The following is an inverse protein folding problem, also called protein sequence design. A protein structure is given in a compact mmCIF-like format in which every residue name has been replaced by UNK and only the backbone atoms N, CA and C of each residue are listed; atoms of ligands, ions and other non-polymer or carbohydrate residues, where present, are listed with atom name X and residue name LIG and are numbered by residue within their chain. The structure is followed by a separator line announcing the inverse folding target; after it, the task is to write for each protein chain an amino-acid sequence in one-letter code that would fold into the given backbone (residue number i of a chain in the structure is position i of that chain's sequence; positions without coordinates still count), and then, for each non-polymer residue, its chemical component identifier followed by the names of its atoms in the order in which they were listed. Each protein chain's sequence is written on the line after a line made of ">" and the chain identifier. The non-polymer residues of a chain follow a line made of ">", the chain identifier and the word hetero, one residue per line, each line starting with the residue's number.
data_IF_328946187991
#
_entry.id   IF_328946187991
#
_cell.length_a   1.000
_cell.length_b   1.000
_cell.length_c   1.000
_cell.angle_alpha   90.00
_cell.angle_beta   90.00
_cell.angle_gamma   90.00
#
_symmetry.space_group_name_H-M   'P 1'
#
loop_
_entity.id
_entity.type
_entity.pdbx_description
1 polymer ?
#
# COMPACT_ATOMS: atom_id res chain seq x y z
N UNK A 1 7.39 41.36 18.84
CA UNK A 1 8.18 41.93 18.08
C UNK A 1 7.99 41.82 17.11
N UNK A 2 7.31 42.01 15.86
CA UNK A 2 8.18 42.13 14.24
C UNK A 2 8.98 41.42 13.77
N UNK A 3 9.03 41.50 11.86
CA UNK A 3 8.09 42.18 11.66
C UNK A 3 8.33 40.86 9.67
N UNK A 4 6.95 41.31 9.07
CA UNK A 4 6.32 41.13 7.67
C UNK A 4 7.58 40.36 6.80
N UNK A 5 6.84 40.18 5.55
CA UNK A 5 7.32 40.25 4.01
C UNK A 5 6.15 39.45 3.17
N UNK A 6 5.44 40.03 2.32
CA UNK A 6 5.63 40.83 1.14
C UNK A 6 4.21 40.92 0.30
N UNK A 7 4.11 42.33 -0.32
CA UNK A 7 3.07 42.67 -0.57
C UNK A 7 3.82 43.35 -1.98
N UNK A 8 3.40 42.77 -3.50
CA UNK A 8 3.73 43.38 -4.55
C UNK A 8 2.70 43.24 -5.63
N UNK A 9 1.62 44.08 -5.81
CA UNK A 9 1.06 43.87 -7.30
C UNK A 9 1.70 43.93 -8.60
N UNK A 10 1.67 43.50 -9.58
CA UNK A 10 1.91 43.40 -11.13
C UNK A 10 0.65 42.41 -11.62
N UNK A 11 0.18 43.47 -12.09
CA UNK A 11 -0.95 43.59 -13.20
C UNK A 11 0.01 43.57 -14.83
N UNK A 12 0.21 41.81 -15.09
CA UNK A 12 0.32 41.84 -15.99
C UNK A 12 -0.88 41.24 -17.28
N UNK A 13 -0.96 42.22 -18.12
CA UNK A 13 -2.20 42.13 -19.62
C UNK A 13 -1.89 40.83 -19.72
N UNK A 14 -2.63 39.83 -19.58
CA UNK A 14 -2.58 38.38 -20.44
C UNK A 14 -3.29 38.54 -21.98
N UNK A 15 -2.51 38.50 -23.19
CA UNK A 15 -2.49 38.09 -24.63
C UNK A 15 -2.96 36.91 -24.70
N UNK A 16 -3.93 36.52 -25.01
CA UNK A 16 -4.63 34.77 -25.56
C UNK A 16 -4.54 34.81 -26.90
N UNK A 17 -3.91 33.65 -27.28
CA UNK A 17 -3.67 33.13 -28.12
C UNK A 17 -5.06 31.95 -28.68
N UNK A 18 -4.92 32.09 -29.94
CA UNK A 18 -6.96 31.65 -30.50
C UNK A 18 -6.79 30.04 -30.57
N UNK A 19 -8.02 29.46 -30.24
CA UNK A 19 -8.12 27.66 -30.15
C UNK A 19 -7.30 27.52 -31.51
N UNK A 20 -6.77 26.53 -31.49
CA UNK A 20 -6.48 25.73 -32.59
C UNK A 20 -7.52 24.60 -32.99
N UNK A 21 -7.63 24.71 -34.20
CA UNK A 21 -8.93 23.94 -35.01
C UNK A 21 -7.89 22.75 -35.30
N UNK A 22 -8.46 21.28 -34.43
CA UNK A 22 -8.65 20.36 -35.01
C UNK A 22 -9.14 19.70 -36.27
N UNK A 23 -8.89 19.59 -37.47
CA UNK A 23 -9.31 18.98 -38.66
C UNK A 23 -9.21 17.31 -38.83
N UNK A 24 -10.19 16.79 -38.10
CA UNK A 24 -10.30 14.98 -38.36
C UNK A 24 -10.27 15.23 -39.32
N UNK A 25 -9.36 13.89 -40.27
CA UNK A 25 -9.46 13.19 -41.58
C UNK A 25 -8.60 12.24 -41.65
N UNK A 26 -8.87 10.95 -41.19
CA UNK A 26 -8.55 9.61 -41.38
C UNK A 26 -9.39 8.73 -41.16
N UNK A 27 -10.68 8.06 -42.03
CA UNK A 27 -10.70 7.26 -42.27
C UNK A 27 -10.16 5.83 -42.68
N UNK A 28 -9.07 5.03 -41.85
CA UNK A 28 -9.31 3.78 -42.41
C UNK A 28 -10.16 2.91 -42.92
N UNK A 29 -10.08 1.57 -44.14
CA UNK A 29 -10.78 0.89 -44.95
C UNK A 29 -11.33 0.28 -43.69
N UNK A 30 -12.63 -0.22 -43.77
CA UNK A 30 -13.62 -1.11 -42.94
C UNK A 30 -12.64 -3.03 -43.54
N UNK A 31 -12.16 -3.73 -42.83
CA UNK A 31 -11.64 -5.02 -43.11
C UNK A 31 -13.02 -5.36 -42.78
N UNK A 32 -13.86 -6.37 -43.30
CA UNK A 32 -15.19 -7.06 -42.98
C UNK A 32 -14.51 -7.87 -41.96
N UNK A 33 -15.43 -8.15 -41.24
CA UNK A 33 -15.33 -8.95 -39.29
C UNK A 33 -15.26 -10.19 -39.97
N UNK A 34 -15.06 -11.19 -39.64
CA UNK A 34 -15.27 -12.45 -39.63
C UNK A 34 -16.16 -12.96 -38.44
N UNK A 35 -17.25 -13.12 -38.91
CA UNK A 35 -17.99 -13.81 -37.93
C UNK A 35 -17.43 -14.92 -36.59
N UNK A 36 -17.37 -14.72 -35.64
CA UNK A 36 -16.81 -15.89 -34.70
C UNK A 36 -17.87 -17.06 -34.79
N UNK A 37 -16.96 -18.12 -34.79
CA UNK A 37 -17.47 -19.18 -35.07
C UNK A 37 -17.59 -19.68 -33.45
N UNK A 38 -18.93 -19.92 -33.34
CA UNK A 38 -19.74 -20.48 -32.32
C UNK A 38 -18.85 -20.98 -31.08
N UNK A 39 -18.63 -21.20 -30.27
CA UNK A 39 -17.51 -22.43 -29.28
C UNK A 39 -18.63 -23.53 -29.32
N UNK A 40 -18.46 -24.79 -29.35
CA UNK A 40 -19.51 -25.95 -29.08
C UNK A 40 -19.43 -26.07 -28.07
N UNK A 41 -21.15 -26.05 -27.83
CA UNK A 41 -21.55 -26.37 -26.47
C UNK A 41 -21.02 -27.17 -25.73
N UNK A 42 -20.36 -26.91 -24.53
CA UNK A 42 -19.89 -28.05 -23.29
C UNK A 42 -20.89 -29.26 -23.30
N UNK A 43 -20.65 -30.43 -23.57
CA UNK A 43 -21.90 -31.46 -22.93
C UNK A 43 -21.79 -31.51 -21.36
N UNK A 44 -23.39 -31.51 -21.26
CA UNK A 44 -23.85 -31.42 -19.89
C UNK A 44 -22.87 -32.41 -18.71
N UNK A 45 -22.23 -33.73 -19.74
CA UNK A 45 -21.59 -34.44 -18.74
C UNK A 45 -20.39 -34.40 -18.67
N UNK A 46 -19.60 -32.92 -19.34
CA UNK A 46 -18.24 -32.57 -19.30
C UNK A 46 -18.41 -31.50 -18.10
N UNK A 47 -19.17 -30.88 -17.95
CA UNK A 47 -20.36 -30.29 -16.83
C UNK A 47 -20.23 -30.71 -15.69
N UNK A 48 -21.21 -31.45 -15.60
CA UNK A 48 -20.98 -32.56 -14.34
C UNK A 48 -19.17 -33.14 -13.71
N UNK A 49 -18.73 -33.94 -14.67
CA UNK A 49 -17.29 -34.28 -14.68
C UNK A 49 -16.25 -33.16 -13.74
N UNK A 50 -16.41 -32.27 -14.29
CA UNK A 50 -15.61 -30.94 -14.12
C UNK A 50 -16.31 -30.70 -12.99
N UNK A 51 -17.30 -30.44 -12.40
CA UNK A 51 -17.60 -30.40 -11.23
C UNK A 51 -16.87 -31.07 -9.93
N UNK A 52 -17.41 -32.68 -9.93
CA UNK A 52 -17.07 -33.38 -9.48
C UNK A 52 -15.08 -33.71 -9.19
N UNK A 53 -14.67 -33.08 -10.17
CA UNK A 53 -12.81 -32.91 -10.02
C UNK A 53 -13.02 -32.21 -9.70
N UNK A 54 -13.51 -30.84 -9.80
CA UNK A 54 -13.21 -29.35 -8.55
C UNK A 54 -13.61 -29.82 -7.51
N UNK A 55 -14.47 -30.32 -6.94
CA UNK A 55 -15.33 -30.43 -5.49
C UNK A 55 -13.71 -31.81 -4.88
N UNK A 56 -13.56 -32.42 -5.71
CA UNK A 56 -12.31 -33.50 -5.37
C UNK A 56 -11.01 -32.56 -4.95
N UNK A 57 -10.75 -31.66 -6.04
CA UNK A 57 -9.59 -31.19 -5.56
C UNK A 57 -9.67 -29.72 -4.53
N UNK A 58 -10.70 -29.35 -4.81
CA UNK A 58 -11.08 -28.06 -3.25
C UNK A 58 -10.90 -29.02 -1.51
N UNK A 59 -11.56 -30.21 -1.82
CA UNK A 59 -11.40 -30.85 -0.46
C UNK A 59 -9.94 -31.00 -0.56
N UNK A 60 -9.02 -31.66 -1.32
CA UNK A 60 -7.75 -32.10 -1.13
C UNK A 60 -6.80 -30.90 -0.64
N UNK A 61 -6.92 -29.87 -1.46
CA UNK A 61 -6.31 -28.80 -1.46
C UNK A 61 -6.99 -28.24 0.14
N UNK A 62 -7.77 -28.31 0.62
CA UNK A 62 -8.33 -27.85 2.26
C UNK A 62 -7.30 -28.70 2.86
N UNK A 63 -8.05 -29.63 2.86
CA UNK A 63 -6.99 -31.00 3.69
C UNK A 63 -5.63 -29.94 3.72
N UNK A 64 -4.70 -30.39 3.24
CA UNK A 64 -3.76 -30.39 2.45
C UNK A 64 -3.17 -28.56 3.23
N UNK A 65 -3.85 -27.37 2.77
CA UNK A 65 -3.71 -26.22 3.94
C UNK A 65 -4.09 -26.50 5.39
N UNK A 66 -4.51 -27.14 5.79
CA UNK A 66 -4.77 -27.24 6.94
C UNK A 66 -3.96 -27.83 8.18
N UNK A 67 -3.10 -29.21 7.23
CA UNK A 67 -1.94 -29.71 7.78
C UNK A 67 -0.96 -28.99 7.78
N UNK A 68 -0.87 -28.29 6.48
CA UNK A 68 0.28 -27.19 6.29
C UNK A 68 -0.19 -26.09 7.39
N UNK A 69 -1.07 -25.39 7.94
CA UNK A 69 -1.44 -24.62 8.58
C UNK A 69 -0.78 -25.03 10.09
N UNK A 70 -1.52 -26.27 10.59
CA UNK A 70 -0.60 -26.99 11.75
C UNK A 70 0.73 -27.12 12.00
N UNK A 71 1.12 -27.50 11.08
CA UNK A 71 2.82 -27.86 10.97
C UNK A 71 3.44 -26.15 11.06
N UNK A 72 2.86 -25.24 10.07
CA UNK A 72 3.69 -23.96 10.50
C UNK A 72 3.08 -23.56 11.73
N UNK A 73 2.17 -24.00 12.46
CA UNK A 73 2.17 -23.62 14.14
C UNK A 73 3.03 -24.05 14.72
N UNK A 74 3.59 -25.22 14.94
CA UNK A 74 4.15 -26.03 15.61
C UNK A 74 5.54 -25.44 15.10
N UNK A 75 6.09 -25.38 14.25
CA UNK A 75 7.48 -24.84 13.17
C UNK A 75 7.08 -23.01 14.16
N UNK A 76 6.04 -22.35 13.70
CA UNK A 76 6.45 -20.85 14.49
C UNK A 76 6.75 -21.08 16.01
N UNK A 77 6.26 -21.76 16.72
CA UNK A 77 6.52 -22.26 18.20
C UNK A 77 7.86 -22.16 18.65
N UNK A 78 8.24 -23.13 17.90
CA UNK A 78 10.17 -23.53 17.90
C UNK A 78 11.05 -22.30 17.09
N UNK A 79 10.80 -21.71 16.52
CA UNK A 79 11.01 -20.26 15.77
C UNK A 79 11.00 -19.08 17.15
N UNK A 80 9.98 -18.89 17.61
CA UNK A 80 9.28 -17.86 18.52
C UNK A 80 10.35 -18.14 20.08
N UNK A 81 11.01 -19.91 20.37
CA UNK A 81 11.37 -19.79 20.84
C UNK A 81 13.05 -19.41 21.09
N UNK A 82 13.66 -20.07 19.99
CA UNK A 82 14.87 -19.12 19.24
C UNK A 82 14.94 -18.05 19.11
N UNK A 83 14.08 -17.49 19.13
CA UNK A 83 14.28 -15.63 18.77
C UNK A 83 14.03 -15.06 20.15
N UNK A 84 13.44 -15.20 20.75
CA UNK A 84 13.40 -14.77 22.50
C UNK A 84 14.75 -15.13 23.13
N UNK A 85 15.48 -16.30 22.51
CA UNK A 85 16.45 -16.06 23.36
C UNK A 85 17.40 -15.40 22.53
N UNK A 86 18.03 -15.85 21.00
CA UNK A 86 18.71 -15.15 20.16
C UNK A 86 18.08 -14.07 19.26
N UNK A 87 17.69 -13.12 18.95
CA UNK A 87 17.37 -12.28 17.49
C UNK A 87 17.79 -12.58 16.60
N UNK A 88 18.99 -12.81 16.44
CA UNK A 88 19.89 -12.66 15.54
C UNK A 88 20.11 -14.35 14.68
N UNK A 89 19.49 -15.27 15.35
CA UNK A 89 19.90 -16.87 14.65
C UNK A 89 18.81 -17.20 14.04
N UNK A 90 17.70 -16.59 13.85
CA UNK A 90 16.85 -16.95 12.86
C UNK A 90 17.11 -16.50 11.48
N UNK A 91 16.80 -17.28 10.47
CA UNK A 91 16.54 -16.55 9.07
C UNK A 91 15.65 -16.07 8.94
N UNK A 92 15.69 -15.28 7.52
CA UNK A 92 14.31 -14.45 7.20
C UNK A 92 13.59 -14.88 6.92
N UNK A 93 13.48 -16.13 6.29
CA UNK A 93 12.04 -16.97 6.00
C UNK A 93 11.37 -17.52 7.42
N UNK A 94 12.20 -17.89 8.30
CA UNK A 94 11.59 -18.22 9.61
C UNK A 94 10.92 -16.89 10.39
N UNK A 95 12.00 -15.80 10.21
CA UNK A 95 11.05 -14.71 10.96
C UNK A 95 9.66 -14.03 10.01
N UNK A 96 9.74 -14.26 8.65
CA UNK A 96 8.85 -14.35 7.89
C UNK A 96 7.36 -14.77 8.47
N UNK A 97 7.69 -16.19 8.46
CA UNK A 97 6.95 -17.51 8.83
C UNK A 97 6.15 -17.16 10.23
N UNK A 98 7.27 -16.62 10.96
CA UNK A 98 6.76 -16.23 12.63
C UNK A 98 5.63 -14.89 12.73
N UNK A 99 6.03 -14.06 11.96
CA UNK A 99 4.94 -12.81 11.65
C UNK A 99 3.85 -13.03 10.58
N UNK A 100 3.98 -13.42 9.71
CA UNK A 100 2.79 -14.60 9.33
C UNK A 100 1.88 -15.33 9.74
N UNK A 101 2.25 -16.34 10.85
CA UNK A 101 1.62 -17.12 11.45
C UNK A 101 0.80 -15.96 12.76
N UNK A 102 1.16 -15.06 13.36
CA UNK A 102 0.14 -14.70 13.90
C UNK A 102 -1.02 -13.98 13.22
N UNK A 103 -0.79 -13.86 12.03
CA UNK A 103 -1.63 -13.12 11.43
C UNK A 103 -3.18 -14.07 10.98
N UNK A 104 -2.09 -15.44 10.35
CA UNK A 104 -3.10 -16.61 10.16
C UNK A 104 -4.01 -17.09 11.31
N UNK A 105 -3.22 -16.91 12.29
CA UNK A 105 -3.86 -17.40 13.72
C UNK A 105 -5.19 -16.47 13.97
N UNK A 106 -5.12 -15.21 13.70
CA UNK A 106 -6.12 -13.99 13.52
C UNK A 106 -7.10 -14.15 12.80
N UNK A 107 -6.91 -14.44 11.25
CA UNK A 107 -7.60 -14.89 9.96
C UNK A 107 -8.23 -16.34 10.29
N UNK A 108 -8.21 -17.22 10.58
CA UNK A 108 -8.23 -18.61 11.04
C UNK A 108 -9.19 -18.64 12.33
N UNK A 109 -8.99 -17.28 13.14
CA UNK A 109 -10.58 -17.32 14.02
C UNK A 109 -11.48 -16.33 13.99
N UNK A 110 -11.34 -15.63 12.77
CA UNK A 110 -12.30 -14.50 11.70
C UNK A 110 -13.17 -15.86 11.60
N UNK A 111 -12.52 -16.73 10.29
CA UNK A 111 -13.04 -17.51 9.39
C UNK A 111 -14.12 -18.32 10.79
N UNK A 112 -13.40 -18.94 11.62
CA UNK A 112 -14.16 -20.20 12.47
C UNK A 112 -15.24 -19.07 13.14
N UNK A 113 -15.26 -17.97 13.48
CA UNK A 113 -15.98 -16.97 14.30
C UNK A 113 -17.13 -16.92 13.07
N UNK A 114 -16.93 -16.47 11.74
CA UNK A 114 -18.23 -16.32 10.69
C UNK A 114 -18.35 -17.68 10.41
N UNK A 115 -18.05 -19.23 10.38
CA UNK A 115 -18.63 -20.06 10.41
C UNK A 115 -20.01 -20.49 11.80
N UNK A 116 -19.32 -20.10 13.00
CA UNK A 116 -20.48 -20.47 13.96
C UNK A 116 -21.58 -19.59 13.78
N UNK A 117 -21.47 -17.75 13.86
CA UNK A 117 -22.49 -16.75 13.98
C UNK A 117 -23.04 -16.56 12.48
N UNK A 118 -22.52 -17.16 11.59
CA UNK A 118 -22.77 -16.47 10.25
C UNK A 118 -22.82 -17.81 9.29
N UNK A 119 -22.95 -18.96 8.90
CA UNK A 119 -22.70 -20.38 8.82
C UNK A 119 -23.27 -20.27 7.02
N UNK A 120 -24.38 -19.40 7.04
CA UNK A 120 -24.66 -19.61 5.26
C UNK A 120 -24.62 -17.90 4.99
N UNK A 121 -23.58 -17.02 5.32
CA UNK A 121 -22.92 -16.52 4.86
C UNK A 121 -21.30 -16.90 4.14
N UNK A 122 -20.95 -17.54 5.19
CA UNK A 122 -19.00 -18.03 4.94
C UNK A 122 -18.92 -18.38 3.91
N UNK A 123 -19.74 -19.14 3.38
CA UNK A 123 -19.38 -20.14 1.53
C UNK A 123 -19.10 -18.80 0.91
N UNK A 124 -20.49 -17.90 0.81
CA UNK A 124 -19.75 -16.65 0.06
C UNK A 124 -18.40 -15.15 0.62
N UNK A 125 -18.64 -14.96 1.25
CA UNK A 125 -17.66 -14.72 1.96
C UNK A 125 -16.16 -14.82 1.66
N UNK A 126 -16.08 -16.59 1.77
CA UNK A 126 -14.57 -16.85 1.05
C UNK A 126 -14.51 -17.08 -0.16
N UNK A 127 -15.49 -17.09 -0.47
CA UNK A 127 -15.95 -16.99 -2.37
C UNK A 127 -15.19 -15.61 -2.64
N UNK A 128 -15.74 -14.49 -1.86
CA UNK A 128 -15.65 -13.40 -2.32
C UNK A 128 -14.08 -12.43 -1.85
N UNK A 129 -13.94 -13.46 -0.53
CA UNK A 129 -12.88 -12.06 -0.17
C UNK A 129 -12.09 -13.81 0.46
N UNK A 130 -11.05 -14.42 -0.40
CA UNK A 130 -10.02 -15.06 -0.55
C UNK A 130 -8.86 -14.79 0.84
N UNK A 131 -8.54 -13.39 0.48
CA UNK A 131 -7.99 -12.46 1.31
C UNK A 131 -7.95 -12.70 3.24
N UNK A 132 -9.22 -13.30 3.83
CA UNK A 132 -9.79 -13.78 4.96
C UNK A 132 -9.11 -15.18 5.28
N UNK A 133 -8.63 -15.64 4.18
CA UNK A 133 -8.21 -17.11 5.02
C UNK A 133 -6.78 -17.23 5.29
N UNK A 134 -6.41 -18.22 6.00
CA UNK A 134 -5.19 -18.26 6.34
C UNK A 134 -4.10 -17.58 4.83
N UNK A 135 -2.67 -17.92 5.34
CA UNK A 135 -1.56 -17.76 3.51
C UNK A 135 -1.73 -18.92 3.28
N UNK A 136 -1.70 -20.11 4.25
CA UNK A 136 -1.72 -21.15 3.75
C UNK A 136 -2.61 -21.72 2.75
N UNK A 137 -4.33 -21.32 2.35
CA UNK A 137 -5.30 -21.42 1.60
C UNK A 137 -5.14 -20.26 0.16
N UNK A 138 -4.20 -19.19 0.23
CA UNK A 138 -4.10 -18.63 -0.85
C UNK A 138 -2.85 -19.16 -1.88
N UNK A 139 -3.43 -19.11 -3.18
CA UNK A 139 -2.19 -19.66 -3.74
C UNK A 139 -0.41 -19.40 -4.25
N UNK A 140 -0.47 -18.12 -3.54
CA UNK A 140 0.32 -17.69 -3.71
C UNK A 140 1.57 -18.27 -2.88
N UNK A 141 1.55 -19.18 -1.70
CA UNK A 141 1.88 -20.09 -1.02
C UNK A 141 2.66 -21.75 -1.23
N UNK A 142 1.33 -21.97 -2.76
CA UNK A 142 1.37 -23.24 -3.39
C UNK A 142 2.81 -23.50 -3.84
N UNK A 143 3.43 -24.17 -2.98
CA UNK A 143 4.49 -24.83 -3.86
C UNK A 143 4.13 -26.16 -4.94
N UNK A 144 4.01 -26.47 -5.71
CA UNK A 144 3.39 -27.97 -6.04
C UNK A 144 4.79 -28.48 -5.57
N UNK A 145 4.51 -29.47 -5.52
CA UNK A 145 5.55 -31.05 -4.76
C UNK A 145 5.98 -30.73 -6.17
N UNK A 146 7.68 -30.79 -6.22
CA UNK A 146 8.75 -31.01 -7.31
C UNK A 146 8.07 -31.71 -8.60
N UNK A 147 7.09 -32.68 -8.87
CA UNK A 147 7.09 -33.15 -9.97
C UNK A 147 6.18 -33.12 -10.92
N UNK A 148 5.51 -31.89 -11.08
CA UNK A 148 4.21 -31.44 -11.91
C UNK A 148 4.19 -29.78 -12.31
N UNK A 149 4.94 -29.31 -12.29
CA UNK A 149 5.00 -27.97 -12.62
C UNK A 149 6.62 -26.94 -12.83
N UNK A 150 6.79 -26.89 -13.80
CA UNK A 150 8.20 -26.72 -14.20
C UNK A 150 8.34 -25.09 -13.39
N UNK A 151 9.11 -24.85 -13.05
CA UNK A 151 9.61 -23.57 -12.12
C UNK A 151 9.51 -22.04 -12.54
N UNK A 152 9.11 -22.37 -14.02
CA UNK A 152 8.48 -21.09 -14.76
C UNK A 152 7.37 -20.19 -15.03
N UNK A 153 6.38 -21.44 -14.31
CA UNK A 153 5.35 -20.73 -14.11
C UNK A 153 4.58 -20.22 -13.11
N UNK A 154 5.38 -20.55 -12.46
CA UNK A 154 4.84 -19.89 -10.39
C UNK A 154 5.62 -18.55 -10.43
N UNK A 155 6.61 -18.20 -10.95
CA UNK A 155 6.88 -17.05 -10.82
C UNK A 155 6.02 -15.66 -11.98
N UNK A 156 5.20 -16.51 -13.28
CA UNK A 156 4.95 -15.56 -13.84
C UNK A 156 3.43 -15.20 -13.07
N UNK A 157 2.69 -16.08 -12.31
CA UNK A 157 1.15 -16.02 -12.03
C UNK A 157 1.69 -14.66 -10.41
N UNK A 158 2.60 -15.07 -9.75
CA UNK A 158 3.00 -14.05 -8.62
C UNK A 158 3.42 -12.51 -8.96
N UNK A 159 3.99 -12.66 -10.66
CA UNK A 159 4.63 -11.62 -11.15
C UNK A 159 3.64 -10.27 -11.80
N UNK A 160 2.59 -11.28 -11.47
CA UNK A 160 1.22 -10.64 -12.63
C UNK A 160 0.26 -9.85 -11.39
N UNK A 161 0.12 -10.75 -10.39
CA UNK A 161 -0.51 -10.53 -9.04
C UNK A 161 0.26 -9.07 -8.72
N UNK A 162 1.60 -9.01 -8.76
CA UNK A 162 2.52 -8.03 -7.79
C UNK A 162 2.19 -6.74 -8.96
N UNK A 163 2.36 -6.91 -10.02
CA UNK A 163 1.70 -5.79 -11.60
C UNK A 163 1.04 -5.57 -11.05
N UNK A 164 -0.59 -5.78 -11.27
CA UNK A 164 -1.87 -5.70 -10.68
C UNK A 164 -1.60 -4.76 -9.41
N UNK A 165 -1.07 -5.14 -8.34
CA UNK A 165 -1.25 -4.44 -6.84
C UNK A 165 -0.34 -3.23 -7.41
N UNK A 166 0.47 -3.10 -8.19
CA UNK A 166 0.99 -1.91 -8.75
C UNK A 166 0.31 -0.82 -9.19
N UNK A 167 -0.45 -1.40 -10.18
CA UNK A 167 -1.67 -0.37 -10.65
C UNK A 167 -2.77 0.29 -9.74
N UNK A 168 -3.27 -0.76 -8.80
CA UNK A 168 -3.98 -0.71 -7.79
C UNK A 168 -3.35 0.94 -6.75
N UNK A 169 -2.03 0.35 -6.70
CA UNK A 169 -1.75 1.52 -5.88
C UNK A 169 -1.33 2.89 -6.65
N UNK A 170 -1.38 2.96 -7.85
CA UNK A 170 -1.36 4.35 -8.65
C UNK A 170 -2.74 4.61 -8.72
N UNK A 171 -3.97 3.96 -9.00
CA UNK A 171 -4.88 4.51 -8.78
C UNK A 171 -5.40 4.80 -7.25
N UNK A 172 -4.93 4.25 -6.08
CA UNK A 172 -5.48 4.27 -4.58
C UNK A 172 -4.50 6.25 -4.33
N UNK A 173 -3.34 6.44 -4.75
CA UNK A 173 -2.64 7.33 -5.29
C UNK A 173 -3.39 8.67 -5.48
N UNK A 174 -4.05 8.47 -7.11
CA UNK A 174 -4.68 9.48 -7.68
C UNK A 174 -5.82 9.79 -7.12
N UNK A 175 -6.45 8.88 -7.06
CA UNK A 175 -7.99 9.23 -5.48
C UNK A 175 -7.73 9.80 -4.53
N UNK A 176 -6.54 9.41 -3.35
CA UNK A 176 -6.48 10.15 -2.31
C UNK A 176 -6.45 11.89 -3.03
N UNK A 177 -5.40 12.13 -3.77
CA UNK A 177 -5.05 13.26 -4.41
C UNK A 177 -6.26 14.01 -4.16
N UNK A 178 -7.02 13.46 -5.72
CA UNK A 178 -8.51 14.18 -6.08
C UNK A 178 -9.44 14.11 -4.80
N UNK A 179 -9.11 13.16 -3.93
CA UNK A 179 -9.95 13.41 -2.59
C UNK A 179 -9.50 14.45 -1.45
N UNK A 180 -8.41 14.93 -1.63
CA UNK A 180 -7.93 15.69 -0.58
C UNK A 180 -8.05 17.33 -1.37
N UNK A 181 -8.62 17.21 -2.78
CA UNK A 181 -8.82 18.62 -3.51
C UNK A 181 -10.46 18.75 -3.31
N UNK A 182 -10.83 17.94 -3.01
CA UNK A 182 -12.10 18.03 -3.41
C UNK A 182 -12.81 18.16 -1.79
N UNK A 183 -11.72 17.84 -1.09
CA UNK A 183 -12.33 17.92 0.69
C UNK A 183 -11.80 18.97 0.97
N UNK A 184 -10.91 20.06 0.01
CA UNK A 184 -10.38 21.51 0.40
C UNK A 184 -11.85 22.54 -0.44
N UNK A 185 -12.71 22.21 -1.40
CA UNK A 185 -13.48 22.73 -2.12
C UNK A 185 -14.66 22.68 -1.30
N UNK A 186 -15.09 21.61 -0.84
CA UNK A 186 -16.44 21.20 -0.68
C UNK A 186 -16.34 20.81 1.42
N UNK A 187 -17.11 21.77 1.80
CA UNK A 187 -17.20 21.21 2.99
C UNK A 187 -18.18 19.33 3.43
N UNK A 188 -17.57 18.70 4.61
CA UNK A 188 -18.34 17.26 4.53
C UNK A 188 -19.64 17.53 4.62
N UNK A 189 -20.83 16.67 4.46
CA UNK A 189 -21.92 16.90 4.08
C UNK A 189 -22.64 16.95 5.43
N UNK A 190 -21.98 16.40 6.41
CA UNK A 190 -22.21 16.86 8.08
C UNK A 190 -21.84 18.59 8.59
N UNK A 191 -20.98 18.98 8.30
CA UNK A 191 -20.25 20.47 8.24
C UNK A 191 -21.24 21.18 7.47
N UNK A 192 -21.68 20.91 6.47
CA UNK A 192 -22.72 22.36 5.92
C UNK A 192 -23.77 21.97 6.37
N UNK A 193 -24.12 21.25 7.56
CA UNK A 193 -25.19 20.93 8.28
C UNK A 193 -25.18 21.58 9.56
N UNK A 194 -24.12 21.85 10.13
CA UNK A 194 -23.95 22.70 11.35
C UNK A 194 -23.34 24.28 11.11
N UNK A 195 -24.46 25.16 11.16
CA UNK A 195 -24.26 26.59 11.10
C UNK A 195 -23.41 27.75 11.95
N UNK A 196 -23.14 26.63 13.28
CA UNK A 196 -22.26 27.22 13.92
C UNK A 196 -20.95 26.55 14.33
N UNK A 197 -20.70 25.90 13.15
CA UNK A 197 -19.27 25.40 12.91
C UNK A 197 -18.24 25.82 11.74
N UNK A 198 -19.38 27.32 11.60
CA UNK A 198 -18.49 27.52 9.76
C UNK A 198 -16.98 27.90 9.95
N UNK A 199 -16.75 28.57 11.26
CA UNK A 199 -15.29 28.93 11.15
C UNK A 199 -14.03 27.86 11.23
N UNK A 200 -14.65 26.56 12.39
CA UNK A 200 -13.84 25.59 12.27
C UNK A 200 -13.76 24.65 11.06
N UNK A 201 -15.08 24.42 9.98
CA UNK A 201 -14.52 24.36 8.98
C UNK A 201 -13.81 25.19 8.03
N UNK A 202 -13.46 26.72 8.19
CA UNK A 202 -13.02 27.20 7.26
C UNK A 202 -11.31 26.97 7.48
N UNK A 203 -11.25 27.14 8.79
CA UNK A 203 -9.61 26.34 9.10
C UNK A 203 -9.35 24.89 8.83
N UNK A 204 -10.87 24.16 9.01
CA UNK A 204 -9.70 22.80 8.71
C UNK A 204 -9.89 23.06 6.98
N UNK A 205 -10.41 23.63 6.03
CA UNK A 205 -10.52 23.63 4.79
C UNK A 205 -9.35 24.19 4.11
N UNK A 206 -8.51 25.60 4.90
CA UNK A 206 -7.19 26.42 5.07
C UNK A 206 -6.26 24.97 5.40
N UNK A 207 -6.13 24.30 6.29
CA UNK A 207 -5.19 23.13 7.08
C UNK A 207 -5.23 22.01 5.44
N UNK A 208 -6.21 21.83 5.17
CA UNK A 208 -6.53 21.13 4.23
C UNK A 208 -5.38 21.25 2.54
N UNK A 209 -6.17 22.43 2.16
CA UNK A 209 -5.32 23.12 1.08
C UNK A 209 -3.84 22.91 1.48
N UNK A 210 -3.30 24.03 2.70
CA UNK A 210 -2.13 23.31 3.03
C UNK A 210 -1.52 22.21 2.70
N UNK A 211 -1.78 20.94 3.44
CA UNK A 211 -1.28 19.56 3.10
C UNK A 211 -1.57 19.13 1.56
N UNK A 212 -2.72 19.99 0.46
CA UNK A 212 -2.54 19.03 -0.79
C UNK A 212 -2.19 20.21 -1.33
N UNK A 213 -1.41 21.82 -1.33
CA UNK A 213 -0.56 21.82 -1.74
C UNK A 213 1.09 21.08 -1.80
N UNK A 214 1.30 20.74 -0.37
CA UNK A 214 2.39 19.76 -0.01
C UNK A 214 2.37 18.85 -0.90
N UNK A 215 1.31 17.92 -1.23
CA UNK A 215 1.25 16.41 -1.75
C UNK A 215 1.43 16.62 -2.88
N UNK A 216 1.21 18.13 -3.70
CA UNK A 216 1.21 18.21 -5.09
C UNK A 216 2.82 18.98 -5.18
N UNK A 217 3.29 19.62 -4.59
CA UNK A 217 4.39 19.82 -4.62
C UNK A 217 5.34 18.32 -4.38
N UNK A 218 5.51 17.24 -3.95
CA UNK A 218 5.87 16.12 -3.52
C UNK A 218 5.67 15.23 -5.00
N UNK A 219 4.65 15.40 -5.99
CA UNK A 219 4.84 15.27 -7.11
C UNK A 219 5.81 15.13 -7.91
N UNK A 220 6.47 16.99 -7.74
CA UNK A 220 7.52 17.30 -8.52
C UNK A 220 8.97 17.15 -7.74
N UNK A 221 8.87 17.08 -6.61
CA UNK A 221 10.56 17.15 -5.85
C UNK A 221 10.80 15.69 -5.93
N UNK A 222 12.57 15.40 -5.81
CA UNK A 222 13.07 14.24 -5.52
C UNK A 222 12.42 13.57 -4.02
N UNK A 223 12.63 12.15 -4.08
CA UNK A 223 12.32 11.68 -2.85
C UNK A 223 12.77 11.87 -1.41
N UNK A 224 13.91 12.24 -1.66
CA UNK A 224 15.29 12.60 -0.42
C UNK A 224 14.32 13.96 0.40
N UNK A 225 14.37 14.95 -0.80
CA UNK A 225 13.60 16.64 -0.34
C UNK A 225 12.56 16.05 -0.40
N UNK A 226 10.77 15.63 -0.59
CA UNK A 226 9.74 15.42 -0.46
C UNK A 226 10.00 15.22 1.23
N UNK A 227 10.62 13.67 1.19
CA UNK A 227 11.24 13.58 2.88
C UNK A 227 11.36 14.64 3.76
N UNK A 228 12.62 15.49 3.40
CA UNK A 228 12.92 16.63 4.53
C UNK A 228 11.85 17.30 4.65
N UNK A 229 11.04 17.88 3.60
CA UNK A 229 9.85 18.71 4.11
C UNK A 229 8.74 18.36 4.74
N UNK A 230 8.41 16.77 4.40
CA UNK A 230 7.28 16.46 5.35
C UNK A 230 8.23 16.05 6.96
N UNK A 231 9.36 15.94 7.33
CA UNK A 231 10.57 15.70 8.51
C UNK A 231 9.67 16.29 9.55
N UNK A 232 9.48 17.60 9.52
CA UNK A 232 8.56 18.38 10.27
C UNK A 232 7.61 18.28 10.73
N UNK A 233 6.67 17.35 10.45
CA UNK A 233 5.59 16.93 10.43
C UNK A 233 5.49 15.58 11.38
N UNK A 234 6.54 15.10 11.28
CA UNK A 234 7.29 13.73 12.88
C UNK A 234 7.66 14.59 13.75
N UNK A 235 7.61 15.79 13.89
CA UNK A 235 8.01 15.90 15.51
C UNK A 235 6.64 16.50 15.99
N UNK A 236 6.62 16.32 17.35
CA UNK A 236 5.80 16.38 17.88
C UNK A 236 5.59 16.60 19.53
N UNK A 237 5.05 17.90 20.16
CA UNK A 237 5.04 17.96 21.54
C UNK A 237 4.62 16.91 22.54
N UNK A 238 3.85 16.14 21.83
CA UNK A 238 3.37 14.86 22.88
C UNK A 238 2.96 13.72 21.84
N UNK A 239 4.53 12.91 22.03
CA UNK A 239 5.43 11.80 21.00
C UNK A 239 4.14 10.46 21.41
N UNK A 240 3.77 10.74 22.84
CA UNK A 240 2.95 9.41 22.87
C UNK A 240 1.21 9.79 23.42
N UNK A 241 0.92 10.67 22.63
CA UNK A 241 -0.73 10.85 22.20
C UNK A 241 -1.23 10.01 21.71
N UNK A 242 -2.30 9.28 22.00
CA UNK A 242 -2.66 8.06 21.17
C UNK A 242 -3.60 8.62 20.14
N UNK A 243 -3.95 10.16 20.03
CA UNK A 243 -4.59 10.82 18.90
C UNK A 243 -3.42 10.97 17.91
N UNK A 244 -2.37 11.27 17.66
CA UNK A 244 -1.11 10.90 17.12
C UNK A 244 -0.85 9.43 16.50
N UNK A 245 -0.68 8.85 17.42
CA UNK A 245 0.00 7.50 17.32
C UNK A 245 -1.24 6.95 16.00
N UNK A 246 -2.34 7.73 16.06
CA UNK A 246 -3.63 6.72 15.68
C UNK A 246 -4.26 7.63 14.41
N UNK A 247 -3.30 8.52 14.24
CA UNK A 247 -3.47 9.41 12.92
C UNK A 247 -5.13 10.39 13.11
N UNK A 248 -5.46 10.72 14.24
CA UNK A 248 -6.26 11.10 14.75
C UNK A 248 -6.68 12.53 14.34
N UNK A 249 -7.74 13.07 12.93
CA UNK A 249 -7.57 14.39 12.51
C UNK A 249 -6.81 14.06 11.26
N UNK A 250 -6.25 13.08 10.87
CA UNK A 250 -5.71 12.68 9.40
C UNK A 250 -6.98 13.15 8.84
N UNK A 251 -6.59 13.36 7.55
CA UNK A 251 -7.72 13.86 6.32
C UNK A 251 -7.59 12.08 5.64
N UNK A 252 -9.02 11.95 5.73
CA UNK A 252 -9.72 10.64 4.72
C UNK A 252 -8.79 10.23 3.94
N UNK A 253 -9.15 10.90 2.95
CA UNK A 253 -8.68 10.74 1.75
C UNK A 253 -6.59 10.49 1.59
N UNK A 254 -6.01 10.44 2.20
CA UNK A 254 -4.69 10.32 2.79
C UNK A 254 -4.58 9.25 3.26
N UNK A 255 -5.35 8.63 4.26
CA UNK A 255 -5.04 7.51 5.14
C UNK A 255 -6.35 6.38 3.89
N UNK A 256 -7.12 6.65 3.23
CA UNK A 256 -7.94 5.78 2.59
C UNK A 256 -6.31 5.81 1.46
N UNK A 257 -5.98 6.60 0.57
CA UNK A 257 -5.06 6.68 -0.20
C UNK A 257 -4.18 5.60 0.24
N UNK A 258 -3.21 5.55 1.55
CA UNK A 258 -2.10 5.05 1.73
C UNK A 258 -2.73 3.40 2.40
N UNK A 259 -3.24 3.48 3.06
CA UNK A 259 -4.09 2.15 3.29
C UNK A 259 -4.33 1.08 1.97
N UNK A 260 -5.02 1.59 1.08
CA UNK A 260 -5.54 0.72 -0.24
C UNK A 260 -3.84 0.66 -1.27
N UNK A 261 -2.95 1.15 -1.04
CA UNK A 261 -1.44 1.32 -1.82
C UNK A 261 -0.92 0.48 -0.95
N UNK A 262 -1.24 -0.22 0.42
CA UNK A 262 -0.88 -1.14 1.43
C UNK A 262 -1.28 -2.19 1.06
N UNK A 263 -2.42 -2.12 0.66
CA UNK A 263 -3.24 -3.67 0.40
C UNK A 263 -4.19 -3.77 1.84
N UNK A 264 -4.33 -2.68 2.74
CA UNK A 264 -4.77 -2.28 3.97
C UNK A 264 -6.49 -2.28 3.37
N UNK A 265 -7.37 -3.24 4.02
CA UNK A 265 -8.75 -3.02 3.86
C UNK A 265 -9.11 -3.24 2.85
N UNK A 266 -8.36 -3.87 1.81
CA UNK A 266 -8.74 -4.36 0.70
C UNK A 266 -9.65 -5.43 0.90
N UNK A 267 -11.07 -4.80 1.08
CA UNK A 267 -12.35 -6.06 0.69
C UNK A 267 -13.54 -5.17 -0.06
N UNK A 268 -14.36 -5.43 -0.53
CA UNK A 268 -15.37 -4.94 -1.08
C UNK A 268 -16.51 -4.22 -0.43
N UNK A 269 -16.54 -4.78 0.77
CA UNK A 269 -16.84 -3.73 2.07
C UNK A 269 -16.05 -2.54 2.40
N UNK A 270 -16.91 -1.46 2.56
CA UNK A 270 -15.93 0.04 3.12
C UNK A 270 -16.02 0.20 4.03
N UNK A 271 -14.54 -0.39 4.78
CA UNK A 271 -14.70 0.29 6.01
C UNK A 271 -14.68 1.44 6.79
N UNK A 272 -15.24 1.35 7.78
CA UNK A 272 -15.45 2.57 8.67
C UNK A 272 -14.17 2.99 9.05
N UNK A 273 -13.89 4.63 8.67
CA UNK A 273 -12.38 5.00 8.79
C UNK A 273 -11.45 5.07 10.08
N UNK A 274 -12.14 4.96 10.80
CA UNK A 274 -11.26 4.51 11.79
C UNK A 274 -10.62 2.90 12.17
N UNK A 275 -11.61 1.66 11.60
CA UNK A 275 -10.59 0.41 11.44
C UNK A 275 -9.86 0.85 10.22
N UNK A 276 -9.86 1.65 9.44
CA UNK A 276 -8.60 1.59 8.18
C UNK A 276 -7.75 2.21 8.95
N UNK A 277 -7.57 3.41 9.71
CA UNK A 277 -6.51 3.68 10.85
C UNK A 277 -5.75 2.49 11.48
N UNK A 278 -6.61 2.38 12.07
CA UNK A 278 -6.38 0.79 12.87
C UNK A 278 -5.69 -0.24 12.26
N UNK A 279 -6.11 -0.63 10.60
CA UNK A 279 -5.68 -1.57 10.32
C UNK A 279 -4.48 -1.03 9.91
N UNK A 280 -4.45 0.41 9.36
CA UNK A 280 -3.52 1.21 8.88
C UNK A 280 -1.73 1.22 10.01
N UNK A 281 -2.43 1.42 11.06
CA UNK A 281 -1.17 0.86 12.42
C UNK A 281 -0.44 0.17 12.66
N UNK A 282 -1.37 -1.26 12.61
CA UNK A 282 -1.24 -2.57 12.75
C UNK A 282 0.06 -2.72 11.67
N UNK A 283 -0.25 -2.57 10.28
CA UNK A 283 0.61 -2.53 9.10
C UNK A 283 2.07 -1.75 9.39
N UNK A 284 1.95 -0.52 9.80
CA UNK A 284 3.26 0.19 10.44
C UNK A 284 3.90 -0.32 11.35
N UNK A 285 3.23 -1.14 12.55
CA UNK A 285 3.93 -1.56 13.61
C UNK A 285 4.41 -3.00 13.24
N UNK A 286 3.98 -3.73 12.19
CA UNK A 286 4.26 -4.74 11.64
C UNK A 286 5.55 -4.37 10.51
N UNK A 287 5.65 -3.37 9.98
CA UNK A 287 6.72 -3.15 9.21
C UNK A 287 7.58 -2.59 10.13
N UNK A 288 7.02 -1.95 11.38
CA UNK A 288 8.98 -1.94 12.08
C UNK A 288 9.04 -3.17 12.86
N UNK A 289 8.58 -3.97 12.70
CA UNK A 289 9.33 -4.97 13.47
C UNK A 289 10.18 -5.61 12.23
N UNK A 290 9.37 -5.63 11.44
CA UNK A 290 10.51 -6.59 10.11
C UNK A 290 11.86 -6.11 10.04
N UNK A 291 11.91 -3.70 9.82
CA UNK A 291 12.69 -3.20 9.39
C UNK A 291 13.58 -3.42 10.84
N UNK A 292 13.14 -3.65 11.92
CA UNK A 292 14.32 -3.47 13.36
C UNK A 292 14.93 -5.20 12.96
N UNK A 293 13.93 -6.21 12.62
CA UNK A 293 15.15 -7.52 12.43
C UNK A 293 16.05 -7.22 11.16
N UNK A 294 15.90 -6.81 10.47
CA UNK A 294 16.60 -6.24 9.39
C UNK A 294 17.57 -5.40 9.22
N UNK A 295 17.35 -4.72 10.26
CA UNK A 295 18.67 -3.56 10.43
C UNK A 295 19.49 -4.43 11.80
N UNK A 296 19.20 -5.34 12.58
CA UNK A 296 20.05 -6.26 13.20
C UNK A 296 20.68 -7.07 12.57
N UNK A 297 20.63 -7.96 10.98
CA UNK A 297 21.04 -8.38 10.06
C UNK A 297 21.79 -7.78 9.92
N UNK A 298 21.53 -6.81 8.96
CA UNK A 298 22.49 -5.50 8.09
C UNK A 298 23.79 -5.18 9.05
N UNK A 299 23.70 -4.74 10.47
CA UNK A 299 24.53 -4.52 11.31
C UNK A 299 25.90 -6.04 11.71
N UNK A 300 25.00 -7.26 11.42
CA UNK A 300 25.74 -8.43 11.52
C UNK A 300 26.50 -9.04 10.12
N UNK A 301 25.96 -8.46 9.11
CA UNK A 301 26.34 -8.89 7.73
C UNK A 301 25.62 -7.65 6.52
N UNK A 302 26.87 -7.10 6.32
CA UNK A 302 26.40 -5.85 4.98
C UNK A 302 26.06 -6.38 4.11
N UNK A 303 26.03 -7.71 3.53
CA UNK A 303 25.74 -8.08 2.66
C UNK A 303 24.02 -8.76 2.55
N UNK A 304 23.77 -8.78 3.44
CA UNK A 304 22.15 -9.20 4.01
C UNK A 304 21.34 -9.14 2.55
N UNK A 305 20.87 -7.96 2.34
CA UNK A 305 20.00 -7.81 1.73
C UNK A 305 20.34 -8.32 0.36
N UNK A 306 21.59 -8.18 -0.32
CA UNK A 306 22.30 -8.73 -1.24
C UNK A 306 22.37 -10.28 -1.48
N UNK A 307 22.22 -10.78 -0.78
CA UNK A 307 22.00 -12.45 -0.62
C UNK A 307 20.56 -12.67 -0.43
N UNK A 308 19.48 -12.27 -0.15
CA UNK A 308 17.93 -12.20 -0.23
C UNK A 308 17.72 -12.78 -1.49
N UNK A 309 16.67 -14.00 -1.40
CA UNK A 309 16.12 -14.33 -3.22
C UNK A 309 15.24 -13.13 -3.21
N UNK A 310 14.92 -13.29 -4.93
CA UNK A 310 14.28 -12.26 -5.68
C UNK A 310 12.77 -12.12 -4.71
N UNK A 311 12.52 -13.27 -4.15
CA UNK A 311 11.03 -13.50 -3.58
C UNK A 311 10.58 -12.47 -2.36
N UNK A 312 12.19 -12.82 -1.86
CA UNK A 312 11.93 -12.52 -0.24
C UNK A 312 12.08 -11.02 -0.69
N UNK A 313 12.67 -10.23 -1.33
CA UNK A 313 13.10 -8.76 -1.71
C UNK A 313 11.78 -8.40 -2.28
N UNK A 314 11.40 -8.52 -3.21
CA UNK A 314 10.03 -8.49 -4.02
C UNK A 314 8.70 -7.91 -2.45
N UNK A 315 8.81 -8.99 -2.12
CA UNK A 315 8.10 -9.06 -0.48
C UNK A 315 8.03 -7.68 -0.05
N UNK A 316 9.72 -7.38 0.63
CA UNK A 316 9.93 -6.38 0.85
C UNK A 316 9.95 -4.96 0.68
N UNK A 317 10.12 -5.14 -0.75
CA UNK A 317 9.74 -3.91 -1.49
C UNK A 317 8.21 -3.63 -1.65
N UNK A 318 7.60 -4.68 -2.14
CA UNK A 318 6.01 -4.57 -1.80
C UNK A 318 5.69 -3.66 -0.57
N UNK A 319 5.93 -4.28 0.67
CA UNK A 319 5.04 -4.47 1.49
C UNK A 319 5.74 -2.42 2.06
N UNK A 320 6.47 -2.31 1.81
CA UNK A 320 6.97 -0.41 2.02
C UNK A 320 6.93 0.25 0.73
N UNK A 321 6.12 -0.12 0.00
CA UNK A 321 5.75 0.52 -1.45
C UNK A 321 6.62 0.88 -2.21
N UNK A 322 8.21 0.40 -2.17
CA UNK A 322 9.31 0.72 -2.20
C UNK A 322 9.51 0.15 -3.92
N UNK A 323 9.49 1.10 -4.86
CA UNK A 323 9.40 0.84 -6.42
C UNK A 323 8.25 0.23 -7.21
N UNK A 324 8.11 0.64 -8.35
CA UNK A 324 6.97 -0.84 -9.01
C UNK A 324 7.71 -1.95 -9.34
N UNK A 325 7.23 -3.04 -9.81
CA UNK A 325 7.73 -4.05 -10.13
C UNK A 325 8.57 -4.71 -11.38
N UNK A 326 8.41 -3.50 -12.05
CA UNK A 326 9.02 -3.28 -13.55
C UNK A 326 10.71 -2.99 -13.07
N UNK A 327 10.92 -2.86 -11.88
CA UNK A 327 12.63 -2.60 -11.37
C UNK A 327 13.14 -4.16 -11.79
N UNK A 328 14.39 -4.04 -11.79
CA UNK A 328 15.70 -4.58 -12.01
C UNK A 328 15.81 -4.64 -10.16
N UNK A 329 16.51 -5.97 -10.20
CA UNK A 329 16.62 -7.00 -8.33
C UNK A 329 17.05 -5.56 -7.97
N UNK A 330 18.63 -4.89 -8.77
CA UNK A 330 19.31 -4.00 -8.43
C UNK A 330 18.75 -3.21 -7.79
N UNK A 331 17.42 -2.31 -8.46
CA UNK A 331 16.70 -1.22 -8.29
C UNK A 331 16.10 -1.37 -7.10
N UNK A 332 15.37 -2.80 -6.50
CA UNK A 332 14.82 -3.28 -5.34
C UNK A 332 15.94 -3.08 -4.13
N UNK A 333 16.86 -4.08 -4.20
CA UNK A 333 17.52 -4.21 -3.56
C UNK A 333 18.30 -2.60 -2.72
N UNK A 334 18.80 -1.57 -3.63
CA UNK A 334 18.53 -0.29 -3.55
C UNK A 334 18.12 0.56 -3.12
N UNK A 335 16.50 0.48 -3.31
CA UNK A 335 14.97 0.76 -2.66
C UNK A 335 15.01 0.69 -1.38
N UNK A 336 15.25 -0.84 -1.26
CA UNK A 336 14.79 -1.54 0.21
C UNK A 336 16.09 -0.96 1.24
N UNK A 337 17.42 -0.66 0.52
CA UNK A 337 18.51 -0.10 1.68
C UNK A 337 18.46 1.25 1.66
N UNK A 338 17.99 2.13 0.65
CA UNK A 338 17.56 3.39 1.11
C UNK A 338 16.49 3.73 2.03
N UNK A 339 15.51 2.48 1.86
CA UNK A 339 14.79 2.24 3.51
C UNK A 339 14.58 1.93 4.51
N UNK A 340 15.49 1.03 4.78
CA UNK A 340 16.45 0.65 5.81
C UNK A 340 17.31 1.93 6.38
N UNK A 341 18.24 2.49 5.55
CA UNK A 341 18.81 4.00 6.36
C UNK A 341 18.35 4.85 6.69
N UNK A 342 17.22 5.25 5.64
CA UNK A 342 16.37 6.41 6.42
C UNK A 342 15.34 5.65 7.81
N UNK A 343 15.19 4.87 8.13
CA UNK A 343 14.49 4.10 9.02
C UNK A 343 15.46 4.30 10.64
N UNK A 344 17.15 3.42 9.95
CA UNK A 344 18.02 4.27 11.42
C UNK A 344 18.12 5.18 11.42
N UNK A 345 18.19 6.41 10.51
CA UNK A 345 18.19 7.40 10.73
C UNK A 345 17.24 8.38 11.55
N UNK A 346 16.50 7.63 10.89
CA UNK A 346 14.45 8.04 12.46
C UNK A 346 14.67 7.11 13.33
N UNK A 347 15.22 5.99 13.80
CA UNK A 347 15.44 5.19 14.83
C UNK A 347 16.74 6.48 15.65
N UNK A 348 17.74 7.02 15.40
CA UNK A 348 18.68 7.60 15.49
C UNK A 348 17.81 8.99 16.24
N UNK A 349 16.89 9.33 15.74
CA UNK A 349 15.72 10.60 16.39
C UNK A 349 15.19 10.24 17.67
N UNK A 350 15.41 8.60 18.00
CA UNK A 350 14.19 8.38 19.32
C UNK A 350 15.03 9.11 20.52
N UNK A 351 14.13 9.95 21.34
CA UNK A 351 14.61 10.49 22.36
C UNK A 351 16.03 12.49 21.89
N UNK A 352 15.62 12.49 20.69
CA UNK A 352 16.46 13.95 20.34
C UNK A 352 15.14 14.71 20.23
N UNK A 353 15.55 16.17 20.88
CA UNK A 353 14.64 17.04 21.13
C UNK A 353 15.67 17.93 19.96
N UNK A 354 14.72 18.61 19.21
CA UNK A 354 15.09 19.42 18.17
C UNK A 354 15.12 20.79 18.67
N UNK A 355 13.59 21.35 18.59
CA UNK A 355 13.08 22.21 19.12
C UNK A 355 11.87 22.18 20.01
N UNK A 356 11.74 23.12 20.79
CA UNK A 356 10.84 23.50 21.79
C UNK A 356 9.85 22.04 22.01
N UNK A 357 10.82 21.31 22.92
CA UNK A 357 9.93 20.31 23.56
C UNK A 357 9.36 19.29 22.44
N UNK A 358 9.42 19.31 21.13
CA UNK A 358 9.07 18.56 20.29
C UNK A 358 10.30 17.32 20.23
N UNK A 359 9.33 16.26 20.42
CA UNK A 359 9.72 14.42 19.55
C UNK A 359 9.77 14.15 18.53
N UNK A 360 10.32 13.62 17.79
CA UNK A 360 10.34 12.63 16.79
C UNK A 360 8.82 11.64 17.07
N UNK A 361 8.22 11.25 16.12
CA UNK A 361 6.96 10.29 16.52
C UNK A 361 7.54 9.31 15.19
N UNK A 362 8.23 8.29 15.46
CA UNK A 362 8.57 7.31 14.58
C UNK A 362 7.97 6.76 13.52
N UNK A 363 5.97 6.44 14.31
CA UNK A 363 5.06 5.97 13.29
C UNK A 363 4.83 6.90 12.31
N UNK A 364 4.85 8.54 12.25
CA UNK A 364 4.58 9.52 11.22
C UNK A 364 5.52 9.54 10.78
N UNK A 365 7.00 9.59 11.03
CA UNK A 365 8.26 8.89 9.69
C UNK A 365 8.01 7.95 9.07
N UNK A 366 7.59 6.64 9.59
CA UNK A 366 7.30 5.89 8.23
C UNK A 366 6.09 5.83 7.56
N UNK A 367 4.94 6.73 7.84
CA UNK A 367 3.85 6.80 7.25
C UNK A 367 4.03 7.62 6.06
N UNK A 368 5.20 8.65 6.66
CA UNK A 368 5.58 9.66 5.37
C UNK A 368 6.56 9.13 4.58
N UNK A 369 7.60 8.36 4.87
CA UNK A 369 8.15 7.54 4.55
C UNK A 369 7.72 6.51 3.16
N UNK A 370 6.66 5.93 3.84
CA UNK A 370 5.49 5.73 2.82
C UNK A 370 4.69 6.11 1.97
N UNK A 371 4.39 7.35 2.31
CA UNK A 371 3.43 7.82 1.31
C UNK A 371 4.06 9.06 0.09
N UNK A 372 5.44 9.00 0.24
CA UNK A 372 6.68 9.31 -0.24
C UNK A 372 6.82 8.11 -1.47
N UNK A 373 7.27 7.37 -1.53
CA UNK A 373 7.31 5.97 -1.93
C UNK A 373 5.86 5.53 -2.54
N UNK A 374 4.72 5.61 -2.20
CA UNK A 374 3.89 5.56 -2.84
C UNK A 374 3.38 6.65 -4.19
N UNK A 375 3.67 7.52 -4.00
CA UNK A 375 4.19 9.04 -4.95
C UNK A 375 4.93 8.85 -5.51
N UNK A 376 6.25 8.10 -5.60
CA UNK A 376 7.86 7.89 -6.56
C UNK A 376 7.03 6.55 -7.33
N UNK A 377 6.37 6.20 -6.98
CA UNK A 377 6.25 4.42 -7.73
C UNK A 377 4.88 5.15 -8.89
N UNK A 378 4.02 6.24 -8.73
CA UNK A 378 3.55 6.80 -10.14
C UNK A 378 4.57 7.61 -10.87
N UNK A 379 5.22 8.10 -10.25
CA UNK A 379 6.22 8.96 -11.41
C UNK A 379 6.99 8.32 -11.79
N UNK A 380 7.68 7.01 -11.83
CA UNK A 380 8.51 6.27 -12.26
C UNK A 380 8.73 5.34 -13.63
N UNK A 381 7.28 5.15 -14.04
CA UNK A 381 7.30 4.52 -15.06
C UNK A 381 6.26 5.48 -16.36
N UNK A 382 7.40 5.27 -17.17
CA UNK A 382 7.27 5.94 -18.65
C UNK A 382 5.79 6.25 -18.91
N UNK A 383 4.97 7.19 -19.79
CA UNK A 383 4.20 7.89 -20.30
C UNK A 383 2.68 8.01 -19.38
N UNK A 384 2.62 7.00 -18.57
CA UNK A 384 1.41 7.32 -17.59
C UNK A 384 1.69 8.13 -16.32
N UNK A 385 3.58 8.70 -15.76
CA UNK A 385 3.48 9.56 -15.33
C UNK A 385 3.77 10.89 -15.44
N UNK A 386 3.81 11.06 -16.65
CA UNK A 386 3.79 12.31 -17.63
C UNK A 386 2.12 12.85 -17.59
N UNK A 387 1.39 11.98 -17.66
CA UNK A 387 -0.03 12.59 -17.57
C UNK A 387 -0.57 12.30 -16.51
N UNK A 388 -0.52 11.93 -15.30
CA UNK A 388 -0.37 12.55 -14.08
C UNK A 388 0.12 13.65 -13.90
N UNK A 389 1.28 13.95 -13.83
CA UNK A 389 2.39 15.24 -13.46
C UNK A 389 1.45 16.19 -14.62
N UNK A 390 0.56 16.24 -15.60
CA UNK A 390 0.43 17.46 -16.58
C UNK A 390 -0.76 17.71 -16.45
N UNK A 391 -1.69 16.29 -15.43
CA UNK A 391 -3.08 16.92 -15.03
C UNK A 391 -2.99 18.13 -13.68
N UNK A 392 -1.93 17.74 -13.03
CA UNK A 392 -1.68 18.72 -12.02
C UNK A 392 -0.80 20.33 -12.27
N UNK A 393 -0.08 20.10 -13.11
CA UNK A 393 0.69 21.19 -13.74
C UNK A 393 -0.07 22.30 -14.78
N UNK A 394 -1.71 21.77 -14.95
CA UNK A 394 -2.55 22.96 -15.81
C UNK A 394 -3.39 23.28 -14.43
N UNK A 395 -3.16 22.90 -13.25
CA UNK A 395 -3.45 23.39 -11.99
C UNK A 395 -2.73 24.72 -11.68
N UNK A 396 -1.57 24.84 -11.99
CA UNK A 396 -0.63 25.51 -11.59
C UNK A 396 -0.65 26.94 -12.82
N UNK A 397 -1.15 26.76 -13.94
CA UNK A 397 -0.36 27.82 -15.19
C UNK A 397 -1.34 28.76 -15.32
N UNK A 398 -2.65 28.87 -14.38
CA UNK A 398 -3.61 29.67 -14.22
C UNK A 398 -3.33 31.10 -13.20
N UNK A 399 -1.91 31.29 -13.31
CA UNK A 399 -1.60 32.94 -13.24
C UNK A 399 -0.79 33.68 -14.04
#
# INVERSE_FOLDING_TARGET
>A
MLPHLFNSNHTTATIFPPPVTFTSSLEPPIKSLATPSTPPVPSETNIIKGFITGIGQTLKKGKRSTTQLYTNYKTVKKIKATYNVNPGSISYPEFSLMQRGVEDRWKLLNVMSLMVFASDFAPYALMFYPQMLPSTFSSRFYVPEEKEVGEKKINEQYVQELVAGDLSRRHAVLEAMIGLERSCVKPGFIEGLNPFGKKASAQKMSSLLEITQIAKNMMYLKPSLALAELEQFAFHSSPKNRKVLRFVGAPKALISGLAKCNGVGAGPIPLPHFMLRAQLVKHLDKLKAYDEYLLVKLKSNSMFIEELEVEDLLELANDRCVLGMSHSVKELRRGVNRWLENCERQGGYEGVVVEEDKKFVEVLGRVMQLGVNCVQGVREEGGEGELVREMFRGANGGK
#
